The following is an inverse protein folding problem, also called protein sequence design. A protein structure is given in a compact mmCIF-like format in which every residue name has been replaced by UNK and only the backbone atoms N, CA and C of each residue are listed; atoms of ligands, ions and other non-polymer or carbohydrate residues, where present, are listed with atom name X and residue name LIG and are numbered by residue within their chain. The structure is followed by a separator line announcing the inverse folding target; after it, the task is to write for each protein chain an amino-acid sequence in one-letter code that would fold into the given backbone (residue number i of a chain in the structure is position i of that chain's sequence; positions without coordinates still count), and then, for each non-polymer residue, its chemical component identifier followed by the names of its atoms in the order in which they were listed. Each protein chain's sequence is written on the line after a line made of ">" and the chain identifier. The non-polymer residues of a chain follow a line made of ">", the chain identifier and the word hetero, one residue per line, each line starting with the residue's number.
data_IF_405927415736
#
_entry.id   IF_405927415736
#
_cell.length_a   1.000
_cell.length_b   1.000
_cell.length_c   1.000
_cell.angle_alpha   90.00
_cell.angle_beta   90.00
_cell.angle_gamma   90.00
#
_symmetry.space_group_name_H-M   'P 1'
#
loop_
_entity.id
_entity.type
_entity.pdbx_description
1 polymer ?
#
# COMPACT_ATOMS: atom_id res chain seq x y z
N UNK A 1 8.55 -10.34 -10.18
CA UNK A 1 8.87 -10.07 -11.24
C UNK A 1 7.76 -10.58 -12.07
N UNK A 2 6.81 -10.14 -13.04
CA UNK A 2 6.34 -10.54 -14.27
C UNK A 2 7.16 -11.31 -15.65
N UNK A 3 7.59 -12.29 -15.52
CA UNK A 3 8.00 -12.53 -16.65
C UNK A 3 8.25 -11.94 -18.00
N UNK A 4 7.12 -11.11 -18.49
CA UNK A 4 7.32 -10.43 -19.38
C UNK A 4 7.77 -9.01 -19.42
N UNK A 5 8.04 -8.65 -18.46
CA UNK A 5 9.11 -7.01 -18.00
C UNK A 5 7.84 -6.07 -18.78
N UNK A 6 6.28 -6.33 -18.64
CA UNK A 6 5.53 -5.58 -18.83
C UNK A 6 5.37 -4.61 -17.57
N UNK A 7 5.32 -3.08 -18.00
CA UNK A 7 4.92 -2.12 -17.34
C UNK A 7 4.08 -1.51 -17.31
N UNK A 8 2.84 -1.78 -16.49
CA UNK A 8 1.47 -1.19 -16.45
C UNK A 8 1.47 0.16 -16.04
N UNK A 9 1.18 1.01 -16.85
CA UNK A 9 0.59 2.48 -15.92
C UNK A 9 -0.29 3.06 -15.07
N UNK A 10 -0.30 3.44 -14.30
CA UNK A 10 -1.16 3.57 -13.32
C UNK A 10 -1.08 5.06 -12.14
N UNK A 11 -2.26 4.83 -11.61
CA UNK A 11 -2.14 5.96 -10.44
C UNK A 11 -1.83 5.54 -9.13
N UNK A 12 -1.15 5.98 -8.61
CA UNK A 12 -1.06 6.13 -7.30
C UNK A 12 -2.35 4.97 -6.28
N UNK A 13 -3.47 6.22 -6.53
CA UNK A 13 -4.65 6.17 -6.27
C UNK A 13 -5.34 4.73 -6.42
N UNK A 14 -4.85 4.38 -7.57
CA UNK A 14 -5.45 3.14 -8.67
C UNK A 14 -4.33 1.74 -7.76
N UNK A 15 -3.70 1.85 -7.71
CA UNK A 15 -2.68 1.15 -6.95
C UNK A 15 -3.23 0.58 -5.75
N UNK A 16 -2.82 1.68 -5.33
CA UNK A 16 -3.43 2.07 -3.79
C UNK A 16 -4.75 0.93 -3.49
N UNK A 17 -6.19 1.03 -4.42
CA UNK A 17 -7.01 1.15 -4.54
C UNK A 17 -7.28 -0.74 -4.31
N UNK A 18 -6.32 -1.45 -5.28
CA UNK A 18 -6.23 -2.76 -5.89
C UNK A 18 -5.69 -3.32 -4.57
N UNK A 19 -4.34 -2.56 -3.81
CA UNK A 19 -4.24 -3.48 -2.93
C UNK A 19 -5.10 -3.30 -1.68
N UNK A 20 -6.14 -2.36 -1.75
CA UNK A 20 -7.23 -2.00 -0.32
C UNK A 20 -8.24 -3.27 -0.61
N UNK A 21 -8.41 -3.56 -2.10
CA UNK A 21 -9.14 -4.39 -2.26
C UNK A 21 -8.88 -5.86 -1.90
N UNK A 22 -7.69 -5.91 -2.48
CA UNK A 22 -7.04 -7.62 -1.91
C UNK A 22 -6.99 -7.64 -0.33
N UNK A 23 -6.35 -6.95 0.68
CA UNK A 23 -6.44 -6.96 2.07
C UNK A 23 -7.77 -6.72 2.31
N UNK A 24 -8.94 -6.54 1.81
CA UNK A 24 -10.38 -6.98 2.23
C UNK A 24 -11.27 -8.38 1.95
N UNK A 25 -10.30 -8.63 0.57
CA UNK A 25 -10.73 -10.01 0.78
C UNK A 25 -10.15 -11.24 1.71
N UNK A 26 -9.11 -10.74 1.82
CA UNK A 26 -8.53 -11.87 2.77
C UNK A 26 -8.90 -11.71 4.42
N UNK A 27 -9.39 -10.41 4.56
CA UNK A 27 -10.10 -10.19 6.02
C UNK A 27 -11.40 -10.86 5.82
N UNK A 28 -11.96 -10.63 4.83
CA UNK A 28 -13.56 -11.30 4.87
C UNK A 28 -13.31 -12.62 4.84
N UNK A 29 -11.78 -13.57 4.11
CA UNK A 29 -11.81 -15.26 4.40
C UNK A 29 -11.59 -15.37 5.79
N UNK A 30 -11.08 -14.13 6.39
CA UNK A 30 -10.41 -14.75 7.70
C UNK A 30 -11.90 -14.43 8.62
N UNK A 31 -12.91 -13.47 8.37
CA UNK A 31 -14.42 -13.66 9.13
C UNK A 31 -14.76 -15.12 9.00
N UNK A 32 -15.29 -15.10 7.38
CA UNK A 32 -15.68 -16.69 7.23
C UNK A 32 -15.19 -17.78 7.66
N UNK A 33 -13.88 -18.10 8.20
CA UNK A 33 -13.51 -19.09 8.49
C UNK A 33 -13.15 -18.72 10.09
N UNK A 34 -13.20 -17.67 10.82
CA UNK A 34 -13.74 -17.53 12.03
C UNK A 34 -14.99 -17.81 12.50
N UNK A 35 -16.47 -17.57 11.82
CA UNK A 35 -17.45 -18.20 12.13
C UNK A 35 -17.94 -19.11 11.77
N UNK A 36 -17.57 -19.55 10.87
CA UNK A 36 -17.34 -21.18 10.33
C UNK A 36 -17.01 -22.06 11.49
N UNK A 37 -15.79 -21.88 11.88
CA UNK A 37 -15.07 -22.54 12.78
C UNK A 37 -16.02 -23.10 14.79
N UNK A 38 -16.72 -21.71 14.76
CA UNK A 38 -16.80 -21.15 15.76
C UNK A 38 -18.33 -22.11 16.02
N UNK A 39 -19.25 -21.44 14.70
CA UNK A 39 -20.57 -22.46 14.62
C UNK A 39 -20.49 -23.84 14.64
N UNK A 40 -18.87 -24.71 15.00
CA UNK A 40 -19.35 -26.16 14.57
C UNK A 40 -19.50 -26.76 13.07
N UNK A 41 -20.27 -25.44 12.40
CA UNK A 41 -20.24 -25.96 10.50
C UNK A 41 -19.46 -26.51 9.65
N UNK A 42 -18.03 -25.86 10.00
CA UNK A 42 -16.77 -26.75 9.32
C UNK A 42 -16.75 -28.02 9.97
N UNK A 43 -17.72 -29.26 9.87
CA UNK A 43 -17.12 -30.52 9.69
C UNK A 43 -16.18 -31.00 8.49
N UNK A 44 -15.31 -30.64 8.85
CA UNK A 44 -14.19 -31.24 7.73
C UNK A 44 -13.92 -33.02 7.74
N UNK A 45 -14.41 -33.41 9.11
CA UNK A 45 -14.35 -35.33 8.41
C UNK A 45 -15.48 -35.38 7.18
N UNK A 46 -16.47 -34.56 6.44
CA UNK A 46 -17.08 -34.91 5.59
C UNK A 46 -16.02 -34.21 4.31
N UNK A 47 -15.69 -34.98 4.46
CA UNK A 47 -14.27 -34.23 2.81
C UNK A 47 -15.38 -34.11 1.99
N UNK A 48 -16.44 -34.79 1.52
CA UNK A 48 -17.59 -34.47 0.75
C UNK A 48 -17.86 -33.55 0.46
N UNK A 49 -17.84 -32.74 1.27
CA UNK A 49 -19.00 -31.18 1.01
C UNK A 49 -17.89 -30.19 1.25
N UNK A 50 -16.87 -30.04 1.24
CA UNK A 50 -15.94 -29.02 0.76
C UNK A 50 -15.67 -28.98 -0.49
N UNK A 51 -15.30 -30.62 -1.12
CA UNK A 51 -15.03 -30.84 -2.40
C UNK A 51 -15.76 -30.86 -3.31
N UNK A 52 -17.58 -31.24 -2.98
CA UNK A 52 -18.56 -30.93 -3.93
C UNK A 52 -18.53 -28.92 -4.40
N UNK A 53 -18.39 -27.97 -3.15
CA UNK A 53 -18.83 -26.67 -3.43
C UNK A 53 -17.22 -26.08 -3.98
N UNK A 54 -16.10 -26.60 -3.47
CA UNK A 54 -15.09 -26.66 -4.65
C UNK A 54 -14.84 -26.83 -6.20
N UNK A 55 -15.78 -28.20 -6.27
CA UNK A 55 -16.12 -28.75 -7.04
C UNK A 55 -16.14 -28.00 -8.53
N UNK A 56 -17.48 -27.01 -8.10
CA UNK A 56 -18.01 -26.22 -8.39
C UNK A 56 -17.69 -25.37 -9.83
N UNK A 57 -16.28 -24.73 -8.65
CA UNK A 57 -15.80 -23.53 -9.49
C UNK A 57 -14.90 -24.65 -10.02
N UNK A 58 -14.53 -25.45 -9.95
CA UNK A 58 -13.48 -26.08 -10.78
C UNK A 58 -13.68 -26.70 -12.42
N UNK A 59 -15.15 -26.73 -12.36
CA UNK A 59 -15.66 -27.38 -13.82
C UNK A 59 -16.18 -25.87 -14.58
N UNK A 60 -15.82 -24.98 -14.47
CA UNK A 60 -15.45 -23.68 -15.46
C UNK A 60 -14.26 -23.28 -15.73
N UNK A 61 -13.05 -24.04 -15.15
CA UNK A 61 -11.89 -23.77 -16.25
C UNK A 61 -11.26 -22.25 -14.97
N UNK A 62 -11.69 -22.30 -13.51
CA UNK A 62 -11.02 -21.32 -12.38
C UNK A 62 -9.94 -21.89 -11.51
N UNK A 63 -8.71 -21.32 -12.29
CA UNK A 63 -7.58 -22.03 -11.16
C UNK A 63 -8.00 -21.02 -10.09
N UNK A 64 -8.19 -22.07 -8.50
CA UNK A 64 -8.21 -21.43 -7.52
C UNK A 64 -6.52 -20.36 -6.84
N UNK A 65 -6.00 -19.45 -6.93
CA UNK A 65 -5.33 -18.75 -6.97
C UNK A 65 -4.79 -19.40 -5.23
N UNK A 66 -3.55 -19.89 -4.87
CA UNK A 66 -3.48 -20.10 -4.02
C UNK A 66 -3.00 -18.51 -2.36
N UNK A 67 -3.56 -18.72 -1.53
CA UNK A 67 -3.29 -17.64 -0.64
C UNK A 67 -2.03 -17.33 -0.84
N UNK A 68 -0.46 -18.24 -0.98
CA UNK A 68 0.61 -17.80 -1.03
C UNK A 68 0.88 -17.15 -2.49
N UNK A 69 0.20 -17.26 -3.82
CA UNK A 69 0.15 -16.60 -4.27
C UNK A 69 -0.43 -15.06 -4.58
N UNK A 70 -1.04 -14.98 -3.45
CA UNK A 70 -2.18 -13.73 -3.54
C UNK A 70 -0.76 -12.59 -2.46
N UNK A 71 -0.48 -13.10 -2.19
CA UNK A 71 1.08 -12.76 -0.83
C UNK A 71 2.17 -12.13 -1.88
N UNK A 72 2.29 -13.28 -2.83
CA UNK A 72 3.80 -12.95 -3.78
C UNK A 72 3.20 -11.64 -5.14
N UNK A 73 1.40 -11.72 -5.06
CA UNK A 73 1.26 -10.34 -5.67
C UNK A 73 0.90 -9.25 -5.37
N UNK A 74 1.39 -8.79 -3.93
CA UNK A 74 1.71 -7.90 -3.35
C UNK A 74 3.35 -7.37 -3.03
N UNK A 75 4.23 -8.21 -3.45
CA UNK A 75 5.54 -8.19 -4.12
C UNK A 75 5.94 -7.76 -5.35
N UNK A 76 5.21 -6.45 -5.64
CA UNK A 76 5.88 -5.82 -7.35
C UNK A 76 6.50 -4.67 -7.02
N UNK A 77 7.50 -4.77 -8.20
CA UNK A 77 8.12 -3.58 -7.96
C UNK A 77 7.25 -2.27 -8.50
N UNK A 78 7.53 -1.25 -8.29
CA UNK A 78 7.08 -0.12 -8.80
C UNK A 78 7.49 1.61 -9.35
N UNK A 79 7.68 1.79 -9.56
CA UNK A 79 8.35 3.31 -9.87
C UNK A 79 7.88 4.41 -10.38
N UNK A 80 7.80 5.38 -9.61
CA UNK A 80 7.06 6.97 -9.60
C UNK A 80 7.75 6.92 -11.09
N UNK A 81 6.64 7.80 -11.52
CA UNK A 81 7.00 8.76 -12.94
C UNK A 81 8.01 10.21 -12.64
N UNK A 82 7.77 10.67 -11.41
CA UNK A 82 8.30 12.31 -11.48
C UNK A 82 9.74 11.71 -10.98
N UNK A 83 10.39 12.35 -11.70
CA UNK A 83 12.18 12.27 -10.97
C UNK A 83 12.89 13.38 -11.04
N UNK A 84 13.03 13.99 -9.49
CA UNK A 84 13.37 15.35 -9.34
C UNK A 84 14.86 15.41 -9.47
N UNK A 85 15.59 16.61 -10.22
CA UNK A 85 16.44 17.05 -10.03
C UNK A 85 17.03 17.27 -8.90
N UNK A 86 18.14 16.75 -8.08
CA UNK A 86 18.63 17.09 -6.90
C UNK A 86 19.03 19.21 -6.76
N UNK A 87 18.21 20.11 -6.19
CA UNK A 87 18.43 20.99 -6.04
C UNK A 87 19.08 21.20 -4.31
N UNK A 88 20.18 22.27 -4.65
CA UNK A 88 20.77 22.66 -3.50
C UNK A 88 19.72 24.16 -2.78
N UNK A 89 19.60 23.42 -1.70
CA UNK A 89 18.35 24.36 -0.95
C UNK A 89 19.15 25.55 -0.39
N UNK A 90 19.51 26.59 -0.96
CA UNK A 90 19.79 27.92 -0.18
C UNK A 90 18.98 28.86 0.22
N UNK A 91 17.72 28.97 -0.21
CA UNK A 91 17.04 29.79 0.16
C UNK A 91 15.91 29.05 1.74
N UNK A 92 15.29 28.14 0.89
CA UNK A 92 14.28 27.09 1.88
C UNK A 92 14.68 25.64 2.64
N UNK A 93 16.01 25.89 2.92
CA UNK A 93 16.56 24.42 3.25
C UNK A 93 16.21 24.21 4.59
N UNK A 94 15.73 25.07 5.67
CA UNK A 94 15.47 25.94 7.01
C UNK A 94 14.03 25.28 6.74
N UNK A 95 12.93 25.34 6.28
CA UNK A 95 11.81 25.09 6.16
C UNK A 95 11.22 23.56 7.11
N UNK A 96 10.56 23.57 8.05
CA UNK A 96 9.89 22.58 8.60
C UNK A 96 8.89 21.84 7.67
N UNK A 97 9.16 21.12 7.05
CA UNK A 97 8.44 20.33 5.91
C UNK A 97 7.44 19.43 7.09
N UNK A 98 7.98 18.97 8.12
CA UNK A 98 7.00 18.30 8.94
C UNK A 98 5.93 18.82 9.68
N UNK A 99 5.51 20.10 9.85
CA UNK A 99 4.47 21.09 9.79
C UNK A 99 3.65 20.69 9.04
N UNK A 100 3.45 20.41 7.79
CA UNK A 100 2.64 19.59 6.79
C UNK A 100 2.19 18.36 6.92
N UNK A 101 2.69 17.66 7.42
CA UNK A 101 2.19 16.28 7.73
C UNK A 101 0.73 16.10 8.42
N UNK A 102 -0.22 15.27 7.55
CA UNK A 102 -1.46 14.87 8.38
C UNK A 102 -1.17 13.41 8.15
N UNK A 103 -2.38 13.14 8.95
CA UNK A 103 -2.83 11.65 8.87
C UNK A 103 -4.38 11.79 7.71
N UNK A 104 -4.45 11.01 6.83
CA UNK A 104 -5.07 11.25 6.29
C UNK A 104 -6.55 10.27 6.65
N UNK A 105 -7.89 9.92 6.18
CA UNK A 105 -8.67 9.14 6.20
C UNK A 105 -8.68 7.56 6.45
N UNK A 106 -7.45 7.31 5.92
CA UNK A 106 -7.12 5.37 6.02
C UNK A 106 -6.19 5.26 6.99
N UNK A 107 -5.82 6.73 7.74
CA UNK A 107 -4.41 6.08 8.50
C UNK A 107 -3.17 6.68 8.35
N UNK A 108 -3.02 6.82 7.04
CA UNK A 108 -1.17 7.21 6.54
C UNK A 108 -1.16 8.78 6.80
N UNK A 109 0.27 8.83 6.64
CA UNK A 109 0.74 10.02 7.02
C UNK A 109 1.40 10.19 5.45
N UNK A 110 0.39 12.00 5.51
CA UNK A 110 1.13 12.19 3.72
C UNK A 110 1.15 13.85 4.16
N UNK A 111 2.26 14.59 3.57
CA UNK A 111 1.90 16.23 3.18
C UNK A 111 1.05 16.23 2.63
N UNK A 112 0.25 17.62 3.80
CA UNK A 112 -1.03 18.15 3.17
C UNK A 112 -0.31 19.05 2.18
N UNK A 113 -1.21 18.99 0.94
CA UNK A 113 -1.13 19.90 -0.25
C UNK A 113 -0.78 21.39 0.02
N UNK A 114 -2.42 21.84 0.65
CA UNK A 114 -2.44 23.06 1.25
C UNK A 114 -1.90 23.88 2.54
N UNK A 115 -1.44 23.03 3.78
CA UNK A 115 -0.73 23.51 4.09
C UNK A 115 0.64 23.51 3.30
N UNK A 116 1.48 22.48 2.80
CA UNK A 116 2.56 23.01 1.57
C UNK A 116 2.68 24.15 1.67
N UNK A 117 1.78 24.44 0.42
CA UNK A 117 1.43 25.65 -0.30
C UNK A 117 1.21 27.09 0.51
N UNK A 118 0.98 26.60 1.66
CA UNK A 118 0.76 27.65 2.60
C UNK A 118 2.05 28.39 3.20
N UNK A 119 2.93 26.99 3.56
CA UNK A 119 4.21 27.47 3.84
C UNK A 119 5.14 28.03 2.88
N UNK A 120 5.43 27.47 1.93
CA UNK A 120 5.85 27.70 0.68
C UNK A 120 5.32 29.15 0.25
N UNK A 121 4.72 29.59 0.09
CA UNK A 121 3.88 31.23 -0.12
C UNK A 121 4.61 32.09 0.98
N UNK A 122 4.29 31.57 2.43
CA UNK A 122 4.84 32.17 3.56
C UNK A 122 6.03 32.65 3.52
N UNK A 123 6.75 31.64 3.12
CA UNK A 123 8.18 31.81 3.08
C UNK A 123 9.29 32.64 2.10
N UNK A 124 8.36 31.96 0.68
CA UNK A 124 8.59 33.39 -0.69
C UNK A 124 8.38 34.87 0.02
N UNK A 125 7.19 35.14 0.48
CA UNK A 125 6.66 36.39 0.97
C UNK A 125 7.51 36.97 2.09
N UNK A 126 8.12 35.89 2.64
CA UNK A 126 9.11 36.71 3.81
C UNK A 126 10.78 36.97 3.03
N UNK A 127 10.92 35.98 2.27
CA UNK A 127 12.33 36.37 1.74
C UNK A 127 12.36 37.91 0.68
N UNK A 128 11.14 38.08 0.21
CA UNK A 128 11.16 38.98 -0.50
C UNK A 128 10.82 40.31 -0.10
N UNK A 129 10.13 40.12 1.14
CA UNK A 129 10.15 41.86 2.32
C UNK A 129 11.30 41.80 3.06
N UNK A 130 12.07 40.57 2.88
CA UNK A 130 13.72 40.74 3.72
C UNK A 130 14.41 41.26 2.69
N UNK A 131 14.17 41.57 1.22
CA UNK A 131 15.34 41.78 0.64
C UNK A 131 16.48 40.98 0.36
N UNK A 132 16.15 39.41 0.48
CA UNK A 132 16.82 38.49 -0.01
C UNK A 132 17.05 38.28 -1.39
N UNK A 133 15.76 38.51 -2.16
CA UNK A 133 15.84 38.46 -3.61
C UNK A 133 14.98 39.43 -4.14
N UNK A 134 16.40 40.14 -4.24
CA UNK A 134 16.58 41.60 -5.15
C UNK A 134 16.47 40.92 -6.51
N UNK A 135 17.54 40.04 -7.26
CA UNK A 135 17.42 39.97 -8.78
C UNK A 135 16.90 38.96 -9.40
N UNK A 136 16.81 38.49 -10.80
CA UNK A 136 15.88 38.02 -11.37
C UNK A 136 16.51 36.55 -11.17
N UNK A 137 18.15 36.41 -11.40
CA UNK A 137 18.32 35.08 -10.64
C UNK A 137 18.62 34.41 -9.47
N UNK A 138 18.22 35.22 -8.39
CA UNK A 138 17.84 34.73 -6.99
C UNK A 138 16.32 34.28 -7.12
N UNK A 139 15.35 34.75 -7.96
CA UNK A 139 14.08 34.67 -8.46
C UNK A 139 13.62 33.25 -9.10
N UNK A 140 14.30 33.26 -9.71
CA UNK A 140 14.53 31.76 -10.80
C UNK A 140 15.46 30.68 -10.05
N UNK A 141 15.96 31.04 -8.91
CA UNK A 141 16.72 29.89 -8.05
C UNK A 141 15.70 29.20 -6.97
N UNK A 142 15.07 30.67 -6.41
CA UNK A 142 14.07 30.70 -5.56
C UNK A 142 12.74 29.36 -6.21
N UNK A 143 12.62 30.07 -7.38
CA UNK A 143 11.69 29.30 -8.18
C UNK A 143 11.53 27.52 -8.33
N UNK A 144 12.81 27.34 -8.58
CA UNK A 144 13.64 25.64 -8.49
C UNK A 144 13.90 25.10 -7.18
N UNK A 145 13.74 25.90 -6.41
CA UNK A 145 13.45 25.61 -4.96
C UNK A 145 12.27 24.95 -4.74
N UNK A 146 11.44 25.83 -4.89
CA UNK A 146 9.97 25.95 -4.90
C UNK A 146 9.35 24.56 -5.12
N UNK A 147 9.38 24.42 -7.08
CA UNK A 147 9.51 23.26 -7.36
C UNK A 147 9.63 22.19 -6.90
N UNK A 148 10.93 21.97 -6.62
CA UNK A 148 11.96 20.71 -6.22
C UNK A 148 11.41 20.22 -4.50
N UNK A 149 10.74 21.08 -4.22
CA UNK A 149 10.08 20.85 -2.58
C UNK A 149 8.66 19.93 -3.08
N UNK A 150 7.95 20.85 -3.95
CA UNK A 150 7.01 20.29 -4.18
C UNK A 150 6.92 19.01 -4.49
N UNK A 151 7.66 18.50 -5.83
CA UNK A 151 7.79 17.53 -6.67
C UNK A 151 8.48 16.39 -5.57
N UNK A 152 9.40 16.31 -4.80
CA UNK A 152 10.10 15.87 -3.78
C UNK A 152 9.13 15.54 -2.58
N UNK A 153 8.03 16.12 -2.09
CA UNK A 153 7.19 16.21 -1.11
C UNK A 153 5.71 14.99 -1.89
N UNK A 154 5.66 14.70 -3.15
CA UNK A 154 4.89 14.43 -3.92
C UNK A 154 5.17 13.24 -4.12
N UNK A 155 6.46 12.43 -4.70
CA UNK A 155 6.89 11.59 -4.56
C UNK A 155 6.96 10.80 -3.32
N UNK A 156 7.61 11.63 -1.98
CA UNK A 156 7.10 10.87 -0.80
C UNK A 156 5.81 10.49 -0.49
N UNK A 157 4.95 11.70 -0.65
CA UNK A 157 3.14 11.15 -0.57
C UNK A 157 3.29 10.06 -0.94
N UNK A 158 3.34 9.77 -2.37
CA UNK A 158 3.39 8.48 -3.12
C UNK A 158 3.86 6.91 -2.85
N UNK A 159 5.20 7.55 -2.25
CA UNK A 159 6.00 6.34 -1.90
C UNK A 159 5.39 6.04 -0.65
N UNK A 160 4.80 6.92 0.81
CA UNK A 160 4.16 6.39 1.70
C UNK A 160 2.54 5.95 1.62
N UNK A 161 2.19 6.39 0.54
CA UNK A 161 1.03 5.79 0.05
C UNK A 161 0.69 4.30 0.48
N UNK A 162 1.73 4.09 -0.96
CA UNK A 162 1.95 2.61 -1.62
C UNK A 162 2.49 1.80 -0.18
N UNK A 163 3.55 2.24 0.39
CA UNK A 163 3.67 1.47 0.92
C UNK A 163 2.96 1.03 2.30
N UNK A 164 2.01 2.34 2.74
CA UNK A 164 1.10 1.58 4.20
C UNK A 164 0.19 0.75 3.60
N UNK A 165 -0.55 0.82 1.97
CA UNK A 165 -1.06 -0.53 1.49
C UNK A 165 -0.96 -1.30 1.51
N UNK A 166 0.60 -1.28 1.25
CA UNK A 166 1.08 -2.74 1.24
C UNK A 166 1.46 -3.59 2.81
N UNK A 167 1.66 -2.18 3.39
CA UNK A 167 1.49 -2.99 4.95
C UNK A 167 0.33 -3.36 5.25
N UNK A 168 -0.44 -2.57 5.04
CA UNK A 168 -1.79 -3.33 5.28
C UNK A 168 -2.32 -4.63 4.53
N UNK A 169 -1.75 -4.94 3.43
CA UNK A 169 -1.83 -5.71 3.14
C UNK A 169 -1.89 -7.35 3.60
N UNK A 170 -0.39 -7.37 3.48
CA UNK A 170 0.36 -8.17 4.51
C UNK A 170 -0.38 -8.55 6.00
N UNK A 171 -0.75 -7.44 6.95
CA UNK A 171 -1.14 -7.36 8.06
C UNK A 171 -2.38 -8.22 7.50
N UNK A 172 -3.49 -7.94 6.60
CA UNK A 172 -4.45 -9.03 6.58
C UNK A 172 -3.96 -10.42 6.01
N UNK A 173 -3.15 -10.64 5.47
CA UNK A 173 -2.30 -11.76 5.54
C UNK A 173 -2.30 -12.39 6.38
N UNK A 174 -1.50 -11.62 7.23
CA UNK A 174 -0.81 -12.03 8.87
C UNK A 174 -2.28 -12.82 9.32
N UNK A 175 -3.13 -12.07 9.78
CA UNK A 175 -4.73 -12.23 10.14
C UNK A 175 -5.19 -13.88 9.72
N UNK A 176 -5.36 -13.70 8.18
CA UNK A 176 -5.66 -14.84 7.88
C UNK A 176 -4.96 -16.02 8.33
N UNK A 177 -3.61 -16.11 7.95
CA UNK A 177 -2.50 -17.33 8.51
C UNK A 177 -2.97 -17.94 9.77
N UNK A 178 -3.08 -16.39 11.12
CA UNK A 178 -3.30 -16.84 12.44
C UNK A 178 -4.38 -17.02 12.86
N UNK A 179 -5.38 -16.73 11.92
CA UNK A 179 -7.15 -17.44 12.20
C UNK A 179 -6.71 -19.20 11.78
N UNK A 180 -6.21 -19.33 10.65
CA UNK A 180 -5.85 -20.46 10.47
C UNK A 180 -5.56 -21.54 10.47
N UNK A 181 -4.23 -21.16 11.30
CA UNK A 181 -3.31 -22.24 12.55
C UNK A 181 -3.77 -22.00 13.52
N UNK A 182 -4.40 -21.17 14.14
CA UNK A 182 -5.00 -21.33 15.71
C UNK A 182 -6.17 -22.04 15.54
N UNK A 183 -7.25 -21.89 14.95
CA UNK A 183 -8.52 -22.38 15.22
C UNK A 183 -8.45 -23.92 14.03
N UNK A 184 -8.09 -23.79 12.93
CA UNK A 184 -8.10 -25.02 11.92
C UNK A 184 -7.23 -25.96 12.18
N UNK A 185 -5.95 -25.49 12.74
CA UNK A 185 -4.62 -26.56 12.32
C UNK A 185 -5.31 -27.86 13.51
N UNK A 186 -6.03 -27.76 14.77
CA UNK A 186 -6.31 -28.91 15.56
C UNK A 186 -7.15 -29.54 14.37
N UNK A 187 -7.93 -29.25 13.63
CA UNK A 187 -8.82 -29.95 12.93
C UNK A 187 -8.37 -30.72 11.86
N UNK A 188 -7.61 -30.94 10.87
CA UNK A 188 -6.62 -30.73 9.98
C UNK A 188 -6.23 -32.46 10.12
N UNK A 189 -6.41 -33.14 9.50
CA UNK A 189 -6.03 -34.67 9.45
C UNK A 189 -4.86 -34.55 9.29
N UNK A 190 -3.88 -35.24 9.96
CA UNK A 190 -2.51 -35.22 9.95
C UNK A 190 -1.70 -35.59 8.46
N UNK A 191 -2.51 -36.36 7.19
CA UNK A 191 -1.64 -35.31 6.15
C UNK A 191 -2.07 -34.02 5.42
N UNK A 192 -3.24 -33.26 5.95
CA UNK A 192 -3.39 -31.73 5.89
C UNK A 192 -2.60 -30.83 6.02
N UNK A 193 -1.69 -31.39 7.11
CA UNK A 193 -0.55 -30.79 8.03
C UNK A 193 0.34 -30.62 7.28
N UNK A 194 0.98 -31.27 6.17
CA UNK A 194 2.40 -31.36 5.73
C UNK A 194 2.06 -30.18 4.44
N UNK A 195 0.91 -30.32 4.03
CA UNK A 195 0.43 -29.60 2.56
C UNK A 195 0.33 -28.00 3.56
N UNK A 196 -0.18 -27.76 4.52
CA UNK A 196 -0.30 -26.01 4.99
C UNK A 196 1.28 -25.59 5.41
N UNK A 197 2.22 -26.49 5.60
CA UNK A 197 3.35 -25.84 5.90
C UNK A 197 4.49 -25.95 4.65
N UNK A 198 4.28 -26.76 3.67
CA UNK A 198 4.51 -26.41 2.40
C UNK A 198 3.68 -25.84 1.00
N UNK A 199 2.86 -24.54 1.76
CA UNK A 199 2.45 -23.97 0.90
C UNK A 199 2.99 -22.69 1.47
#
# INVERSE_FOLDING_TARGET
>A
MYHDRSRVLTSVSTLRASIDLRSRILDLAALDLHVSTNKGEVDWEDGMGMQMQMQSFRGMGQSQLRVIEFVDSLGFDWSDSLTTTPVNLKYLGSLNLDACVRVDPTGCEVVDPSALLSLLTSACRSLYSQGRITTTAQAEKLNAETTYILESCAIENHRREVAFAVTIGYEAWRQLLDMTLTKCFHRLPHDGHQILLHA
#
